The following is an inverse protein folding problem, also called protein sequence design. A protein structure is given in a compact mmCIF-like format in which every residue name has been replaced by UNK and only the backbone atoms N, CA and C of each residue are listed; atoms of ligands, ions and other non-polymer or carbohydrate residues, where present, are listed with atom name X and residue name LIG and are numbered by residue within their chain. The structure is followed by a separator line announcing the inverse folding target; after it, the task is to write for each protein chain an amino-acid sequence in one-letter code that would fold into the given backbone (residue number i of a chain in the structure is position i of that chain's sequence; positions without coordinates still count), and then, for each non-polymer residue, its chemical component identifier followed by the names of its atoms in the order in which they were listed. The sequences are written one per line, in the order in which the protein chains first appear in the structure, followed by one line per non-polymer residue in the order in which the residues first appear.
data_IF_013340502378
#
_entry.id   IF_013340502378
#
_cell.length_a   1.000
_cell.length_b   1.000
_cell.length_c   1.000
_cell.angle_alpha   90.00
_cell.angle_beta   90.00
_cell.angle_gamma   90.00
#
_symmetry.space_group_name_H-M   'P 1'
#
loop_
_entity.id
_entity.type
_entity.pdbx_description
1 polymer ?
#
# COMPACT_ATOMS: atom_id res chain seq x y z
N UNK A 1 2.59 -43.25 43.92
CA UNK A 1 2.17 -42.40 43.65
C UNK A 1 1.06 -41.75 44.24
N UNK A 2 1.15 -40.47 44.54
CA UNK A 2 -0.37 -39.80 45.13
C UNK A 2 -1.15 -39.52 43.88
N UNK A 3 -2.52 -39.57 43.73
CA UNK A 3 -3.80 -38.70 42.74
C UNK A 3 -3.64 -37.86 42.47
N UNK A 4 -3.43 -36.61 43.72
CA UNK A 4 -3.22 -35.65 44.16
C UNK A 4 -1.88 -34.91 43.44
N UNK A 5 -0.89 -35.49 43.49
CA UNK A 5 0.20 -35.21 42.89
C UNK A 5 0.38 -35.37 41.77
N UNK A 6 -0.20 -36.30 40.67
CA UNK A 6 -0.49 -36.38 39.31
C UNK A 6 -1.59 -35.46 38.71
N UNK A 7 -2.62 -34.95 39.49
CA UNK A 7 -3.18 -34.00 38.91
C UNK A 7 -2.33 -32.86 39.07
N UNK A 8 -1.97 -32.21 39.92
CA UNK A 8 -1.30 -30.88 40.52
C UNK A 8 0.61 -31.08 39.03
N UNK A 9 1.08 -31.93 38.67
CA UNK A 9 1.79 -32.12 37.44
C UNK A 9 1.44 -31.93 36.28
N UNK A 10 -0.19 -32.42 35.60
CA UNK A 10 -0.67 -32.06 34.79
C UNK A 10 -1.25 -30.61 34.64
N UNK A 11 -1.55 -29.88 35.44
CA UNK A 11 -2.36 -28.80 35.40
C UNK A 11 -1.06 -27.48 35.12
N UNK A 12 0.09 -27.84 35.65
CA UNK A 12 1.27 -27.04 35.91
C UNK A 12 2.27 -27.40 34.14
N UNK A 13 2.09 -28.34 33.79
CA UNK A 13 2.16 -28.69 32.30
C UNK A 13 1.53 -28.08 30.91
N UNK A 14 0.35 -27.75 31.14
CA UNK A 14 -0.56 -27.38 30.36
C UNK A 14 -0.38 -25.54 30.38
N UNK A 15 0.05 -24.74 31.26
CA UNK A 15 0.31 -23.74 31.45
C UNK A 15 1.80 -23.09 30.76
N UNK A 16 2.52 -23.79 30.41
CA UNK A 16 3.74 -23.59 29.99
C UNK A 16 3.44 -24.23 28.47
N UNK A 17 3.12 -24.50 27.87
CA UNK A 17 2.78 -24.92 26.74
C UNK A 17 1.76 -23.28 25.96
N UNK A 18 1.02 -22.50 26.58
CA UNK A 18 1.18 -21.16 26.41
C UNK A 18 1.79 -20.30 26.00
N UNK A 19 3.29 -20.14 25.78
CA UNK A 19 4.50 -19.59 26.09
C UNK A 19 5.06 -19.84 24.62
N UNK A 20 4.91 -21.30 23.83
CA UNK A 20 5.50 -21.98 22.53
C UNK A 20 4.63 -21.47 21.18
N UNK A 21 4.07 -20.85 21.59
CA UNK A 21 3.08 -20.41 20.38
C UNK A 21 3.33 -19.03 19.43
N UNK A 22 4.99 -19.40 19.10
CA UNK A 22 5.27 -19.14 17.92
C UNK A 22 5.02 -19.73 16.65
N UNK A 23 4.33 -20.21 16.42
CA UNK A 23 3.87 -21.39 14.62
C UNK A 23 2.87 -20.92 14.19
N UNK A 24 2.25 -19.75 14.35
CA UNK A 24 0.78 -19.12 13.44
C UNK A 24 1.03 -17.93 13.65
N UNK A 25 2.13 -16.87 12.89
CA UNK A 25 1.49 -15.69 12.95
C UNK A 25 0.65 -16.31 11.17
N UNK A 26 -0.69 -15.96 11.65
CA UNK A 26 -1.17 -16.01 10.39
C UNK A 26 -0.96 -14.52 9.17
N UNK A 27 -0.20 -14.81 8.26
CA UNK A 27 0.77 -13.68 7.52
C UNK A 27 -0.45 -13.16 6.82
N UNK A 28 -1.37 -12.30 7.15
CA UNK A 28 -2.41 -11.30 6.03
C UNK A 28 -1.84 -10.67 5.67
N UNK A 29 -1.69 -10.54 4.31
CA UNK A 29 -1.39 -9.23 3.18
C UNK A 29 -2.50 -8.37 3.77
N UNK A 30 -2.20 -7.32 4.40
CA UNK A 30 -3.32 -6.51 5.13
C UNK A 30 -3.75 -5.26 3.79
N UNK A 31 -3.02 -5.24 3.00
CA UNK A 31 -3.51 -4.18 1.73
C UNK A 31 -2.88 -4.57 1.01
N UNK A 32 -4.13 -4.96 -0.03
CA UNK A 32 -4.14 -5.71 -1.27
C UNK A 32 -3.92 -4.65 -2.17
N UNK A 33 -3.46 -4.31 -3.26
CA UNK A 33 -3.75 -3.43 -4.36
C UNK A 33 -4.10 -4.17 -5.77
N UNK A 34 -4.76 -3.23 -6.64
CA UNK A 34 -4.70 -3.11 -7.76
C UNK A 34 -4.88 -2.56 -8.62
N UNK A 35 -3.78 -2.38 -10.53
CA UNK A 35 -3.44 -1.81 -10.90
C UNK A 35 -4.66 -0.98 -11.94
N UNK A 36 -5.26 0.15 -11.75
CA UNK A 36 -6.56 0.63 -12.62
C UNK A 36 -6.44 -0.10 -14.45
N UNK A 37 -5.48 -0.07 -14.68
CA UNK A 37 -5.55 -0.78 -16.17
C UNK A 37 -6.54 -1.85 -16.77
N UNK A 38 -6.29 -2.77 -15.32
CA UNK A 38 -7.27 -3.74 -15.77
C UNK A 38 -8.70 -3.37 -16.12
N UNK A 39 -9.08 -2.33 -15.41
CA UNK A 39 -10.46 -1.94 -15.25
C UNK A 39 -10.43 -1.20 -15.98
N UNK A 40 -9.57 -0.59 -17.13
CA UNK A 40 -9.34 0.52 -17.96
C UNK A 40 -10.84 0.68 -18.74
N UNK A 41 -11.65 -0.43 -18.81
CA UNK A 41 -12.58 -0.19 -20.04
C UNK A 41 -14.01 -0.06 -19.26
N UNK A 42 -14.07 -0.24 -17.53
CA UNK A 42 -15.15 0.46 -16.65
C UNK A 42 -14.81 1.89 -16.54
N UNK A 43 -13.92 2.15 -16.60
CA UNK A 43 -13.33 3.67 -15.81
C UNK A 43 -13.27 4.46 -16.51
N UNK A 44 -13.75 4.32 -18.17
CA UNK A 44 -13.76 5.03 -19.34
C UNK A 44 -15.36 5.31 -19.32
N UNK A 45 -16.10 4.25 -18.78
CA UNK A 45 -17.57 4.23 -18.85
C UNK A 45 -18.17 4.91 -17.55
N UNK A 46 -17.48 4.87 -16.43
CA UNK A 46 -18.10 5.74 -15.09
C UNK A 46 -16.64 5.46 -14.59
N UNK A 47 -16.19 6.78 -14.54
CA UNK A 47 -14.89 6.43 -13.13
C UNK A 47 -15.64 6.38 -11.71
N UNK A 48 -16.17 7.51 -11.31
CA UNK A 48 -16.50 6.96 -10.01
C UNK A 48 -17.31 5.95 -9.57
N UNK A 49 -18.32 5.11 -9.72
CA UNK A 49 -19.03 4.00 -9.96
C UNK A 49 -17.88 2.93 -9.57
N UNK A 50 -16.79 3.25 -10.58
CA UNK A 50 -15.81 2.28 -11.15
C UNK A 50 -14.78 2.05 -9.69
N UNK A 51 -14.27 3.25 -9.22
CA UNK A 51 -13.61 3.37 -7.72
C UNK A 51 -14.64 2.54 -6.82
N UNK A 52 -16.34 3.21 -7.07
CA UNK A 52 -16.88 2.50 -5.42
C UNK A 52 -16.65 1.40 -5.62
N UNK A 53 -16.93 0.35 -7.08
CA UNK A 53 -16.95 -0.79 -6.85
C UNK A 53 -15.51 -1.67 -6.25
N UNK A 54 -14.16 -1.17 -7.04
CA UNK A 54 -13.04 -1.69 -6.22
C UNK A 54 -12.44 -1.55 -5.08
N UNK A 55 -13.30 -0.63 -4.46
CA UNK A 55 -13.14 -0.36 -3.02
C UNK A 55 -14.15 -1.05 -2.25
N UNK A 56 -15.46 -1.43 -2.94
CA UNK A 56 -16.39 -2.52 -2.51
C UNK A 56 -16.16 -3.71 -2.62
N UNK A 57 -15.14 -4.36 -3.25
CA UNK A 57 -14.46 -5.48 -4.47
C UNK A 57 -13.60 -5.54 -2.26
N UNK A 58 -13.32 -4.62 -1.73
CA UNK A 58 -12.05 -5.10 -0.50
C UNK A 58 -11.20 -4.46 -1.11
N UNK A 59 -10.33 -3.93 -1.94
CA UNK A 59 -9.21 -3.55 -2.66
C UNK A 59 -8.68 -2.23 -1.60
N UNK A 60 -8.13 -2.38 -0.76
CA UNK A 60 -7.60 -0.70 -0.19
C UNK A 60 -6.71 0.28 -0.99
N UNK A 61 -5.52 -0.51 -1.44
CA UNK A 61 -4.64 0.25 -2.42
C UNK A 61 -5.19 0.18 -4.10
N UNK A 62 -4.79 1.16 -4.84
CA UNK A 62 -4.44 0.81 -6.12
C UNK A 62 -3.29 1.70 -7.24
N UNK A 63 -2.89 1.23 -7.80
CA UNK A 63 -1.91 1.38 -9.12
C UNK A 63 -2.68 2.42 -9.63
N UNK A 64 -2.04 3.63 -10.03
CA UNK A 64 -2.56 4.68 -11.23
C UNK A 64 -2.44 3.91 -12.63
N UNK A 65 -3.40 4.24 -13.35
CA UNK A 65 -3.10 4.25 -14.78
C UNK A 65 -3.74 5.45 -15.67
N UNK A 66 -3.51 5.81 -16.81
CA UNK A 66 -3.97 6.60 -17.94
C UNK A 66 -3.28 8.04 -17.85
N UNK A 67 -1.90 7.87 -17.61
CA UNK A 67 -0.94 8.98 -17.18
C UNK A 67 -0.75 9.68 -18.69
N UNK A 68 -1.21 10.64 -18.56
CA UNK A 68 -1.34 11.86 -19.74
C UNK A 68 -0.30 12.89 -19.50
N UNK A 69 0.65 13.25 -20.22
CA UNK A 69 1.26 14.25 -20.72
C UNK A 69 1.30 15.35 -21.52
N UNK A 70 0.53 16.18 -21.41
CA UNK A 70 0.39 17.50 -22.72
C UNK A 70 0.46 18.76 -22.19
N UNK A 71 0.98 19.85 -22.93
CA UNK A 71 1.36 21.35 -22.24
C UNK A 71 1.63 21.43 -21.45
N UNK A 72 3.28 20.12 -20.64
CA UNK A 72 3.62 20.63 -20.02
C UNK A 72 2.59 20.28 -18.30
N UNK A 73 1.50 19.45 -18.58
CA UNK A 73 0.44 19.33 -17.56
C UNK A 73 0.69 17.99 -17.41
N UNK A 74 0.63 17.14 -16.18
CA UNK A 74 -0.10 16.05 -16.03
C UNK A 74 -1.33 15.56 -15.55
N UNK A 75 -1.89 14.64 -16.21
CA UNK A 75 -3.12 14.14 -15.69
C UNK A 75 -3.19 12.40 -15.85
N UNK A 76 -4.01 12.14 -15.02
CA UNK A 76 -4.58 10.49 -15.22
C UNK A 76 -5.96 10.00 -15.61
N UNK A 77 -6.25 9.41 -16.48
CA UNK A 77 -7.76 9.74 -16.63
C UNK A 77 -8.41 10.45 -17.15
N UNK A 78 -7.71 11.73 -18.08
CA UNK A 78 -8.22 12.94 -17.98
C UNK A 78 -8.56 14.18 -16.72
N UNK A 79 -8.54 13.69 -16.01
CA UNK A 79 -8.12 14.21 -14.04
C UNK A 79 -7.09 14.64 -14.21
N UNK A 80 -6.99 16.00 -13.05
CA UNK A 80 -5.59 16.34 -12.49
C UNK A 80 -4.99 15.87 -11.32
N UNK A 81 -3.68 15.69 -10.90
CA UNK A 81 -3.58 14.78 -9.41
C UNK A 81 -4.66 15.09 -8.06
N UNK A 82 -4.89 16.38 -8.28
CA UNK A 82 -5.98 16.78 -7.19
C UNK A 82 -6.86 16.09 -7.53
N UNK A 83 -7.30 15.98 -8.31
CA UNK A 83 -9.08 15.57 -8.63
C UNK A 83 -8.76 13.85 -8.69
N UNK A 84 -7.58 13.51 -9.09
CA UNK A 84 -7.53 11.63 -8.87
C UNK A 84 -7.38 11.79 -6.79
N UNK A 85 -6.83 12.38 -6.62
CA UNK A 85 -6.27 12.46 -5.13
C UNK A 85 -7.78 12.36 -4.39
N UNK A 86 -8.41 13.32 -5.00
CA UNK A 86 -9.76 13.82 -3.96
C UNK A 86 -10.94 12.32 -4.29
N UNK A 87 -10.40 11.95 -5.74
CA UNK A 87 -11.60 11.00 -6.01
C UNK A 87 -10.91 9.75 -5.01
N UNK A 88 -9.95 9.41 -4.93
CA UNK A 88 -9.34 8.09 -4.66
C UNK A 88 -9.91 8.30 -2.75
N UNK A 89 -9.61 9.48 -2.09
CA UNK A 89 -10.10 10.21 -0.67
C UNK A 89 -11.55 9.95 -0.47
N UNK A 90 -12.24 9.80 -1.55
CA UNK A 90 -13.54 9.73 -1.41
C UNK A 90 -13.95 7.95 -0.79
N UNK A 91 -13.58 7.50 -1.63
CA UNK A 91 -13.57 5.76 -1.96
C UNK A 91 -12.43 5.21 -0.54
N UNK A 92 -12.24 5.68 0.12
CA UNK A 92 -11.35 5.39 0.90
C UNK A 92 -9.77 4.94 0.54
N UNK A 93 -9.17 4.30 -0.72
CA UNK A 93 -8.86 3.93 -1.65
C UNK A 93 -7.52 5.05 -1.44
N UNK A 94 -6.00 4.38 -1.27
CA UNK A 94 -4.53 4.69 -2.05
C UNK A 94 -3.81 4.42 -3.09
N UNK A 95 -3.24 5.47 -3.34
CA UNK A 95 -2.47 4.95 -4.43
C UNK A 95 -0.79 5.21 -4.64
N UNK A 96 -0.46 4.23 -3.42
CA UNK A 96 1.08 3.98 -3.62
C UNK A 96 2.31 4.22 -5.16
N UNK A 97 1.61 3.99 -6.05
CA UNK A 97 2.39 3.50 -7.54
C UNK A 97 1.26 4.37 -8.57
N UNK A 98 1.69 4.68 -9.29
CA UNK A 98 1.35 4.98 -10.55
C UNK A 98 1.89 4.82 -11.75
N UNK A 99 1.51 4.25 -13.00
CA UNK A 99 2.07 3.84 -14.10
C UNK A 99 2.32 5.10 -15.12
N UNK A 100 3.54 5.21 -15.24
CA UNK A 100 4.35 6.75 -16.28
C UNK A 100 4.91 5.84 -17.58
N UNK A 101 4.41 6.50 -18.64
CA UNK A 101 5.11 6.64 -19.98
C UNK A 101 6.28 6.87 -19.45
N UNK A 102 7.08 6.28 -20.24
CA UNK A 102 9.14 6.34 -20.51
C UNK A 102 9.18 7.86 -21.26
N UNK A 103 8.42 8.09 -22.41
CA UNK A 103 8.31 9.18 -22.71
C UNK A 103 8.47 10.47 -22.26
N UNK A 104 7.85 10.58 -20.67
CA UNK A 104 7.32 11.31 -19.80
C UNK A 104 8.58 11.26 -18.58
N UNK A 105 9.63 10.78 -18.97
CA UNK A 105 10.68 10.66 -17.83
C UNK A 105 12.03 10.84 -18.35
N UNK A 106 11.81 12.00 -19.44
CA UNK A 106 12.88 12.64 -20.10
C UNK A 106 13.22 13.99 -18.74
N UNK A 107 14.46 14.61 -19.18
CA UNK A 107 15.08 15.23 -17.97
C UNK A 107 14.28 16.51 -17.72
N UNK A 108 13.90 16.73 -18.63
CA UNK A 108 12.31 18.42 -18.49
C UNK A 108 11.51 17.76 -17.84
N UNK A 109 11.08 16.57 -18.05
CA UNK A 109 9.68 16.77 -17.44
C UNK A 109 9.75 15.44 -15.93
N UNK A 110 10.79 14.85 -15.62
CA UNK A 110 11.21 14.17 -14.81
C UNK A 110 10.84 15.17 -13.61
N UNK A 111 11.06 16.18 -13.18
CA UNK A 111 10.76 16.74 -11.81
C UNK A 111 8.69 16.69 -11.97
N UNK A 112 8.31 17.28 -13.35
CA UNK A 112 6.60 17.75 -13.07
C UNK A 112 6.11 16.39 -13.02
N UNK A 113 6.36 15.40 -12.82
CA UNK A 113 5.93 14.05 -13.05
C UNK A 113 6.56 13.38 -11.41
N UNK A 114 7.20 13.97 -11.03
CA UNK A 114 7.91 13.77 -9.42
C UNK A 114 6.64 14.44 -8.55
N UNK A 115 6.50 15.62 -8.89
CA UNK A 115 5.56 16.64 -7.89
C UNK A 115 4.45 16.54 -8.46
N UNK A 116 3.87 15.94 -9.76
CA UNK A 116 2.33 15.32 -9.52
C UNK A 116 1.95 14.43 -8.19
N UNK A 117 3.25 12.95 -8.71
CA UNK A 117 3.05 11.72 -7.66
C UNK A 117 2.94 12.32 -6.24
N UNK A 118 3.74 13.34 -5.52
CA UNK A 118 3.57 13.21 -4.56
C UNK A 118 2.42 14.14 -3.87
N UNK A 119 1.55 14.65 -4.88
CA UNK A 119 0.40 15.12 -4.51
C UNK A 119 -0.74 13.95 -4.32
N UNK A 120 -0.33 12.80 -4.89
CA UNK A 120 -1.39 11.68 -5.06
C UNK A 120 -0.74 10.77 -3.85
N UNK A 121 0.47 10.60 -3.64
CA UNK A 121 1.06 9.53 -2.72
C UNK A 121 1.55 9.69 -1.38
N UNK A 122 1.21 11.32 -1.34
CA UNK A 122 1.50 11.38 -0.14
C UNK A 122 0.42 11.90 0.83
N UNK A 123 -0.26 10.98 1.87
CA UNK A 123 -0.76 10.98 2.77
C UNK A 123 -0.40 12.59 4.00
N UNK A 124 -1.18 13.66 3.63
CA UNK A 124 -1.12 14.56 4.84
C UNK A 124 -1.65 14.07 6.26
N UNK A 125 -1.87 12.93 6.25
CA UNK A 125 -2.99 12.65 7.49
C UNK A 125 -2.43 10.92 8.32
N UNK A 126 -1.43 10.74 8.19
CA UNK A 126 -0.60 9.42 9.22
C UNK A 126 0.82 10.54 8.89
N UNK A 127 1.44 11.21 9.90
CA UNK A 127 2.91 11.03 10.48
C UNK A 127 2.92 9.97 11.64
N UNK A 128 2.47 8.79 12.00
CA UNK A 128 2.86 8.24 12.90
C UNK A 128 4.39 7.93 13.13
N UNK A 129 4.89 9.22 14.08
CA UNK A 129 6.34 8.74 14.40
C UNK A 129 6.68 7.72 15.11
N UNK A 130 7.28 6.96 14.04
CA UNK A 130 8.42 5.88 14.26
C UNK A 130 9.96 6.22 15.21
N UNK A 131 9.90 5.65 15.85
CA UNK A 131 10.75 5.98 17.07
C UNK A 131 12.23 5.30 16.62
N UNK A 132 13.29 6.27 16.60
CA UNK A 132 14.54 5.33 15.61
C UNK A 132 15.48 3.93 16.27
N UNK A 133 14.99 3.13 15.29
CA UNK A 133 15.41 1.92 15.87
C UNK A 133 16.80 1.90 15.54
N UNK A 134 17.68 1.06 16.19
CA UNK A 134 19.33 1.02 16.16
C UNK A 134 20.07 0.79 14.55
N UNK A 135 20.59 1.52 14.11
CA UNK A 135 21.62 1.57 12.84
C UNK A 135 21.94 -0.30 12.85
N UNK A 136 21.40 -0.89 11.45
CA UNK A 136 22.13 -2.70 10.98
C UNK A 136 22.25 -1.93 9.85
N UNK A 137 23.60 -1.39 9.37
CA UNK A 137 24.06 -1.30 7.76
C UNK A 137 24.05 -2.50 7.20
N UNK A 138 23.00 -2.88 5.68
CA UNK A 138 23.36 -3.94 4.78
C UNK A 138 23.53 -2.99 3.44
N UNK A 139 25.08 -3.42 3.27
CA UNK A 139 25.30 -2.92 1.91
C UNK A 139 24.97 -4.29 0.47
N UNK A 140 23.73 -3.17 -0.75
CA UNK A 140 23.53 -3.76 -2.04
C UNK A 140 22.45 -2.82 -2.54
N UNK A 141 23.04 -3.05 -3.53
CA UNK A 141 22.98 -2.10 -4.94
C UNK A 141 21.18 -1.29 -4.78
N UNK A 142 21.05 -0.49 -5.54
CA UNK A 142 19.95 0.81 -5.24
C UNK A 142 19.34 0.20 -5.85
N UNK A 143 18.06 -0.28 -5.13
CA UNK A 143 16.17 0.11 -6.15
C UNK A 143 15.47 0.49 -5.34
N UNK A 144 14.91 1.62 -5.81
CA UNK A 144 14.07 2.46 -5.09
C UNK A 144 12.62 1.53 -5.02
N UNK A 145 12.15 0.44 -4.04
CA UNK A 145 11.30 0.25 -3.84
C UNK A 145 11.01 1.02 -2.65
N UNK A 146 9.98 1.54 -2.41
CA UNK A 146 9.11 2.34 -1.50
C UNK A 146 9.32 0.84 -0.46
N UNK A 147 9.35 0.80 0.52
CA UNK A 147 9.79 -0.54 1.63
C UNK A 147 8.71 -0.29 2.48
N UNK A 148 7.50 -1.33 2.50
CA UNK A 148 6.88 -1.58 3.85
C UNK A 148 6.67 -3.17 3.28
N UNK A 149 7.47 -3.55 3.56
CA UNK A 149 7.59 -5.39 3.61
C UNK A 149 9.09 -5.40 4.60
N UNK A 150 8.61 -6.05 5.41
CA UNK A 150 9.59 -6.59 6.83
C UNK A 150 9.40 -5.23 8.24
N UNK A 151 8.19 -5.32 8.86
CA UNK A 151 8.57 -6.15 10.49
C UNK A 151 7.28 -5.62 11.11
#
# INVERSE_FOLDING_TARGET
MDRRSFLGTVTAATLLTRRLGWAADDHKIDRIGVQLYTVRSEIAKDFEGSLAKVASIGYKEVELAGFKMKDGKVSYFDRSPQEMRSALDRHGLTAPSTHVDYAALSQDNFQRVIEASKVIVLRKHSIAREKPASKRECNLPITIIGSSIFR
#
